data_IF_206494265101
#
_entry.id   IF_206494265101
#
_cell.length_a   1.000
_cell.length_b   1.000
_cell.length_c   1.000
_cell.angle_alpha   90.00
_cell.angle_beta   90.00
_cell.angle_gamma   90.00
#
_symmetry.space_group_name_H-M   'P 1'
#
loop_
_entity.id
_entity.type
_entity.pdbx_description
1 polymer ?
#
# COMPACT_ATOMS: atom_id res chain seq x y z
N UNK A 1 8.46 -34.70 -14.86
CA UNK A 1 8.62 -33.66 -14.39
C UNK A 1 7.81 -32.68 -13.41
N UNK A 2 7.57 -32.00 -12.39
CA UNK A 2 6.89 -31.54 -11.82
C UNK A 2 6.31 -30.56 -12.37
N UNK A 3 5.50 -29.74 -13.15
CA UNK A 3 5.74 -27.92 -13.31
C UNK A 3 6.02 -27.26 -11.55
N UNK A 4 7.18 -26.43 -12.52
CA UNK A 4 7.52 -25.24 -11.80
C UNK A 4 6.66 -24.54 -11.53
N UNK A 5 5.87 -24.15 -10.44
CA UNK A 5 5.35 -22.86 -10.01
C UNK A 5 5.85 -21.84 -10.36
N UNK A 6 5.10 -21.18 -11.23
CA UNK A 6 5.50 -19.75 -11.37
C UNK A 6 5.37 -18.90 -10.71
N UNK A 7 6.12 -17.24 -10.01
CA UNK A 7 5.33 -16.69 -9.00
C UNK A 7 3.75 -15.77 -9.20
N UNK A 8 3.59 -15.60 -10.45
CA UNK A 8 2.27 -15.56 -10.59
C UNK A 8 1.15 -16.55 -10.60
N UNK A 9 1.84 -18.03 -10.81
CA UNK A 9 0.51 -19.23 -10.00
C UNK A 9 0.53 -19.58 -8.73
N UNK A 10 1.39 -18.33 -8.05
CA UNK A 10 1.22 -18.13 -6.15
C UNK A 10 0.64 -16.83 -5.96
N UNK A 11 0.75 -16.02 -6.76
CA UNK A 11 0.71 -14.50 -6.43
C UNK A 11 0.00 -14.28 -7.96
N UNK A 12 -1.30 -14.17 -8.12
CA UNK A 12 -1.34 -13.87 -9.51
C UNK A 12 -2.15 -12.77 -9.47
N UNK A 13 -2.36 -11.89 -8.14
CA UNK A 13 -3.25 -10.58 -8.29
C UNK A 13 -2.15 -9.79 -7.47
N UNK A 14 -1.80 -8.44 -7.47
CA UNK A 14 -0.68 -8.07 -6.78
C UNK A 14 -1.78 -6.58 -6.65
N UNK A 15 -1.76 -6.13 -5.57
CA UNK A 15 -2.48 -4.81 -5.14
C UNK A 15 -1.71 -3.98 -4.80
N UNK A 16 -1.66 -2.67 -5.20
CA UNK A 16 -0.49 -1.60 -4.69
C UNK A 16 -1.08 -0.33 -4.88
N UNK A 17 -0.83 0.33 -3.32
CA UNK A 17 -1.03 1.44 -3.41
C UNK A 17 -0.21 2.69 -3.88
N UNK A 18 -0.81 3.88 -4.84
CA UNK A 18 0.10 4.76 -5.57
C UNK A 18 -0.55 6.05 -4.98
N UNK A 19 0.14 6.84 -5.62
CA UNK A 19 -0.10 8.57 -5.40
C UNK A 19 -1.26 8.79 -5.74
N UNK A 20 -1.95 8.22 -6.40
CA UNK A 20 -3.20 7.92 -7.23
C UNK A 20 -4.17 7.14 -6.40
N UNK A 21 -3.67 6.37 -5.95
CA UNK A 21 -5.26 5.35 -5.51
C UNK A 21 -4.55 3.82 -5.32
N UNK A 22 -5.46 2.78 -5.39
CA UNK A 22 -5.45 1.43 -5.17
C UNK A 22 -5.92 0.93 -6.74
N UNK A 23 -4.12 0.03 -6.70
CA UNK A 23 -4.99 -0.68 -8.31
C UNK A 23 -4.51 -2.08 -7.69
N UNK A 24 -5.55 -3.16 -8.79
CA UNK A 24 -4.65 -4.43 -8.35
C UNK A 24 -4.68 -4.58 -10.33
N UNK A 25 -3.49 -5.65 -10.30
CA UNK A 25 -2.51 -5.39 -11.28
C UNK A 25 -2.81 -7.50 -11.35
N UNK A 26 -3.69 -8.14 -12.20
CA UNK A 26 -3.39 -9.59 -12.75
C UNK A 26 -2.46 -10.11 -13.51
N UNK A 27 -1.34 -10.63 -13.06
CA UNK A 27 -0.27 -11.25 -13.36
C UNK A 27 -0.74 -12.28 -14.73
N UNK A 28 -2.10 -13.15 -14.34
CA UNK A 28 -2.17 -13.84 -15.10
C UNK A 28 -2.90 -13.42 -17.01
N UNK A 29 -3.36 -12.16 -16.57
CA UNK A 29 -3.92 -11.66 -18.09
C UNK A 29 -3.41 -10.03 -18.30
N UNK A 30 -2.57 -10.00 -17.16
CA UNK A 30 -1.69 -8.38 -17.62
C UNK A 30 -2.91 -7.12 -17.67
N UNK A 31 -4.06 -7.15 -16.83
CA UNK A 31 -4.81 -6.30 -16.85
C UNK A 31 -4.62 -5.31 -15.05
N UNK A 32 -4.87 -3.81 -15.37
CA UNK A 32 -5.04 -3.23 -14.17
C UNK A 32 -6.49 -3.54 -14.09
N UNK A 33 -6.81 -2.99 -12.42
CA UNK A 33 -7.64 -2.53 -12.07
C UNK A 33 -7.44 -1.21 -11.19
N UNK A 34 -8.46 -0.26 -11.32
CA UNK A 34 -8.55 0.70 -10.22
C UNK A 34 -9.58 0.01 -9.01
N UNK A 35 -9.06 -0.08 -7.73
CA UNK A 35 -9.90 0.06 -6.43
C UNK A 35 -10.38 1.31 -6.04
N UNK A 36 -9.70 1.96 -5.86
CA UNK A 36 -10.40 3.02 -4.99
C UNK A 36 -9.59 4.30 -6.02
N UNK A 37 -10.08 5.44 -5.68
CA UNK A 37 -9.69 6.62 -6.67
C UNK A 37 -9.41 7.58 -5.12
N UNK A 38 -8.36 7.94 -4.93
CA UNK A 38 -7.85 9.30 -4.37
C UNK A 38 -7.49 10.33 -5.33
N UNK A 39 -8.29 11.61 -4.86
CA UNK A 39 -8.73 11.91 -4.34
C UNK A 39 -9.95 11.50 -3.24
N UNK A 40 -10.82 11.14 -4.67
CA UNK A 40 -12.33 10.82 -3.92
C UNK A 40 -12.88 10.23 -3.11
N UNK A 41 -11.98 8.68 -2.70
CA UNK A 41 -12.45 7.81 -1.70
C UNK A 41 -11.92 7.64 -0.73
N UNK A 42 -11.49 9.39 -0.12
CA UNK A 42 -10.42 9.20 1.06
C UNK A 42 -10.50 9.66 2.19
N UNK A 43 -11.72 9.64 2.26
CA UNK A 43 -12.85 9.80 3.53
C UNK A 43 -13.01 8.47 3.79
N UNK A 44 -13.63 7.33 2.57
CA UNK A 44 -14.12 6.38 3.02
C UNK A 44 -13.91 5.22 3.38
N UNK A 45 -12.12 5.56 2.91
CA UNK A 45 -10.95 4.93 3.33
C UNK A 45 -10.60 4.94 4.82
N UNK A 46 -10.47 6.14 5.06
CA UNK A 46 -9.80 6.61 6.31
C UNK A 46 -10.73 6.01 7.73
N UNK A 47 -12.45 6.18 7.05
CA UNK A 47 -13.33 5.97 7.57
C UNK A 47 -13.15 3.75 8.33
N UNK A 48 -12.82 3.53 6.94
CA UNK A 48 -12.61 2.07 7.05
C UNK A 48 -11.18 1.75 7.21
N UNK A 49 -10.30 2.20 7.43
CA UNK A 49 -9.40 1.90 8.40
C UNK A 49 -9.39 1.88 9.92
N UNK A 50 -10.04 3.38 10.22
CA UNK A 50 -10.51 3.34 11.26
C UNK A 50 -11.50 2.98 11.94
N UNK A 51 -12.38 2.28 12.00
CA UNK A 51 -13.60 1.36 11.82
C UNK A 51 -13.15 -0.66 12.03
N UNK A 52 -12.31 -0.71 11.13
CA UNK A 52 -12.10 -1.99 11.28
C UNK A 52 -10.34 -2.45 11.15
N UNK A 53 -10.05 -1.82 11.07
CA UNK A 53 -8.46 -1.92 10.68
C UNK A 53 -7.08 -1.75 11.66
N UNK A 54 -7.45 -0.23 12.49
CA UNK A 54 -6.13 0.06 13.11
C UNK A 54 -7.01 -0.02 14.80
N UNK A 55 -6.02 0.64 15.34
CA UNK A 55 -6.60 0.76 16.93
C UNK A 55 -7.13 1.84 17.00
N UNK A 56 -8.37 2.55 18.14
CA UNK A 56 -8.97 3.59 18.15
C UNK A 56 -8.72 4.81 17.41
N UNK A 57 -8.22 5.26 16.75
CA UNK A 57 -7.59 6.50 16.20
C UNK A 57 -8.75 7.21 14.94
N UNK A 58 -9.12 8.42 15.47
CA UNK A 58 -10.12 9.43 14.66
C UNK A 58 -9.53 9.03 13.02
N UNK A 59 -11.08 8.73 12.60
CA UNK A 59 -11.06 9.09 11.11
C UNK A 59 -10.23 10.49 10.21
N UNK A 60 -10.42 11.36 11.02
CA UNK A 60 -9.84 12.85 10.42
C UNK A 60 -7.86 12.50 10.85
N UNK A 61 -7.64 12.20 11.62
CA UNK A 61 -6.06 11.87 11.88
C UNK A 61 -5.60 10.97 10.77
N UNK A 62 -6.24 9.83 10.37
CA UNK A 62 -6.52 8.83 9.35
C UNK A 62 -5.63 9.34 8.35
N UNK A 63 -6.98 10.51 7.59
CA UNK A 63 -7.19 11.06 6.37
C UNK A 63 -6.23 11.86 6.21
N UNK A 64 -5.39 12.75 7.47
CA UNK A 64 -3.94 13.39 7.44
C UNK A 64 -3.15 12.77 7.07
N UNK A 65 -3.14 11.40 7.75
CA UNK A 65 -1.74 10.09 7.42
C UNK A 65 -2.07 9.80 5.87
N UNK A 66 -3.30 9.43 5.46
CA UNK A 66 -3.07 9.35 3.86
C UNK A 66 -2.90 10.56 2.93
N UNK A 67 -2.93 11.77 3.59
CA UNK A 67 -2.66 12.23 2.19
C UNK A 67 -1.26 12.52 2.11
N UNK A 68 -0.49 13.07 3.75
CA UNK A 68 0.85 12.51 3.67
C UNK A 68 1.36 11.66 2.92
N UNK A 69 0.93 10.24 3.05
CA UNK A 69 1.41 9.11 2.47
C UNK A 69 1.40 9.40 1.08
N UNK A 70 0.43 9.89 0.25
CA UNK A 70 -0.09 9.62 -1.06
C UNK A 70 0.83 11.10 -1.19
N UNK A 71 1.35 12.17 -0.83
CA UNK A 71 2.33 13.23 -1.11
C UNK A 71 3.97 12.44 -1.02
N UNK A 72 4.45 11.99 0.10
CA UNK A 72 5.42 10.92 0.08
C UNK A 72 5.57 10.24 -0.98
N UNK A 73 4.73 9.12 -1.37
CA UNK A 73 4.52 8.37 -2.72
C UNK A 73 4.77 8.84 -3.96
N UNK A 74 3.77 10.08 -4.15
CA UNK A 74 4.05 10.84 -5.27
C UNK A 74 5.53 11.69 -5.67
N UNK A 75 6.17 12.41 -4.46
CA UNK A 75 7.36 13.11 -4.07
C UNK A 75 8.93 12.31 -4.36
N UNK A 76 8.70 10.76 -3.87
CA UNK A 76 9.92 9.90 -3.66
C UNK A 76 9.61 8.56 -4.47
N UNK A 77 9.04 8.78 -5.64
CA UNK A 77 8.59 7.50 -6.64
C UNK A 77 8.83 6.19 -5.94
N UNK A 78 7.56 6.18 -5.00
CA UNK A 78 7.67 4.79 -4.16
C UNK A 78 5.99 4.30 -3.97
N UNK A 79 5.65 3.33 -3.99
CA UNK A 79 5.09 2.68 -3.77
C UNK A 79 4.67 1.39 -2.67
N UNK A 80 2.88 1.52 -1.60
CA UNK A 80 2.84 0.09 -0.94
C UNK A 80 2.90 -0.88 -2.05
N UNK A 81 3.36 -2.01 -1.47
CA UNK A 81 3.17 -3.30 -2.24
C UNK A 81 3.00 -4.73 -1.03
N UNK A 82 2.52 -5.27 -1.03
CA UNK A 82 2.07 -6.69 0.47
C UNK A 82 2.54 -5.76 1.49
N UNK A 83 2.38 -4.12 1.84
CA UNK A 83 2.22 -3.69 3.43
C UNK A 83 3.92 -3.21 3.14
N UNK A 84 4.41 -3.37 2.11
CA UNK A 84 6.44 -3.01 2.27
C UNK A 84 6.00 -1.51 1.19
N UNK A 85 6.67 -0.55 2.04
CA UNK A 85 6.68 0.75 1.14
C UNK A 85 7.98 0.58 0.66
N UNK A 86 7.88 0.13 -0.79
CA UNK A 86 9.15 0.20 -2.19
C UNK A 86 9.12 1.55 -2.93
N UNK A 87 10.38 1.89 -2.16
CA UNK A 87 11.10 3.15 -3.72
C UNK A 87 11.42 2.70 -5.05
N UNK A 88 11.70 3.25 -6.10
CA UNK A 88 12.58 3.11 -7.46
C UNK A 88 13.47 3.98 -7.28
N UNK A 89 14.24 3.44 -7.38
CA UNK A 89 16.07 4.01 -7.44
C UNK A 89 16.33 3.28 -8.38
N UNK A 90 17.64 3.62 -9.45
CA UNK A 90 18.29 2.92 -10.36
C UNK A 90 17.64 1.71 -11.35
N UNK A 91 15.84 2.19 -11.43
CA UNK A 91 15.19 1.12 -11.57
C UNK A 91 14.85 -0.17 -10.97
N UNK A 92 15.62 0.02 -9.38
CA UNK A 92 15.64 -0.89 -9.01
C UNK A 92 14.80 -0.83 -7.38
N UNK A 93 13.94 -1.46 -7.02
CA UNK A 93 12.86 -2.03 -5.78
C UNK A 93 13.74 -1.81 -4.70
N UNK A 94 13.53 -0.69 -3.58
CA UNK A 94 13.99 -0.93 -2.40
C UNK A 94 12.96 -0.99 -1.09
N UNK A 95 12.76 -1.48 -0.95
CA UNK A 95 11.71 -2.13 0.55
C UNK A 95 12.20 -1.68 1.83
N UNK A 96 11.59 -1.41 2.63
CA UNK A 96 11.80 -0.78 3.87
C UNK A 96 12.58 -1.64 4.77
N UNK A 97 12.59 -3.16 4.62
CA UNK A 97 13.43 -4.26 4.85
C UNK A 97 14.96 -4.40 4.55
N UNK A 98 14.93 -4.15 3.04
CA UNK A 98 16.26 -3.96 2.24
C UNK A 98 16.73 -2.27 2.60
N UNK A 99 16.34 -1.43 2.83
CA UNK A 99 17.05 0.05 2.85
C UNK A 99 16.22 0.57 4.22
N UNK A 100 16.94 0.33 5.48
CA UNK A 100 16.81 1.33 6.97
C UNK A 100 16.40 2.50 6.87
N UNK A 101 17.19 3.49 6.03
CA UNK A 101 17.39 5.02 5.85
C UNK A 101 15.69 5.13 5.07
N UNK A 102 15.06 4.36 4.90
CA UNK A 102 13.58 4.51 4.32
C UNK A 102 12.73 3.96 5.34
N UNK A 103 13.05 3.07 6.12
CA UNK A 103 12.02 3.13 7.44
C UNK A 103 12.55 4.12 8.70
N UNK A 104 13.66 4.83 8.86
CA UNK A 104 13.90 5.76 9.91
C UNK A 104 13.31 7.09 9.12
N UNK A 105 12.91 7.56 7.84
CA UNK A 105 12.75 8.69 6.94
C UNK A 105 11.24 8.50 7.47
N UNK A 106 10.24 7.10 7.10
CA UNK A 106 9.16 7.28 7.44
C UNK A 106 8.29 7.26 9.08
N UNK A 107 9.40 7.08 9.86
CA UNK A 107 9.27 7.13 11.33
C UNK A 107 9.29 8.78 11.56
N UNK A 108 10.17 9.13 11.17
CA UNK A 108 10.51 11.14 11.46
C UNK A 108 9.06 11.61 10.92
N UNK A 109 8.74 11.29 9.54
CA UNK A 109 7.38 11.66 9.29
C UNK A 109 5.87 11.71 9.51
N UNK A 110 6.09 10.34 10.19
CA UNK A 110 5.00 9.92 10.77
C UNK A 110 4.39 9.33 11.84
N UNK A 111 5.46 9.34 13.08
CA UNK A 111 5.81 9.09 14.23
C UNK A 111 5.76 6.83 14.05
N UNK A 112 5.52 6.64 15.55
CA UNK A 112 5.22 5.46 15.43
C UNK A 112 3.55 5.13 15.25
N UNK A 113 2.86 5.50 14.71
CA UNK A 113 1.56 5.25 14.34
C UNK A 113 1.62 4.67 12.54
N UNK A 114 3.24 5.18 11.86
CA UNK A 114 3.14 4.48 10.65
C UNK A 114 3.08 3.41 10.49
N UNK A 115 3.76 2.28 11.19
CA UNK A 115 3.70 1.20 11.25
C UNK A 115 1.90 0.27 11.10
N UNK A 116 1.55 1.03 12.23
CA UNK A 116 0.16 0.69 12.27
C UNK A 116 -0.73 0.91 11.41
N UNK A 117 -0.63 2.35 10.44
CA UNK A 117 -1.46 2.62 9.43
C UNK A 117 -0.91 1.58 8.06
N UNK A 118 0.52 1.17 8.52
CA UNK A 118 0.76 0.60 7.03
C UNK A 118 -0.02 -1.12 6.51
N UNK A 119 0.20 -1.59 8.32
CA UNK A 119 -0.25 -2.70 8.77
C UNK A 119 -1.85 -2.49 8.41
N UNK A 120 -2.74 -1.09 8.69
CA UNK A 120 -4.11 -1.59 8.54
C UNK A 120 -4.08 -1.43 6.69
N UNK A 121 -3.68 -0.88 6.05
CA UNK A 121 -3.32 -0.34 5.13
C UNK A 121 -3.33 -2.17 4.21
N UNK A 122 -2.29 -2.57 4.54
CA UNK A 122 -2.02 -4.06 4.01
C UNK A 122 -3.28 -4.70 3.74
N UNK A 123 -3.87 -4.83 5.73
CA UNK A 123 -4.98 -5.63 5.74
C UNK A 123 -6.09 -5.32 4.42
N UNK A 124 -6.31 -3.97 4.51
CA UNK A 124 -7.57 -3.51 3.35
C UNK A 124 -7.08 -4.28 2.04
N UNK A 125 -5.89 -3.65 1.51
CA UNK A 125 -5.34 -4.51 0.47
C UNK A 125 -5.80 -5.93 0.56
N UNK A 126 -5.28 -6.45 1.10
CA UNK A 126 -5.84 -7.93 1.29
C UNK A 126 -7.08 -8.54 1.27
N UNK A 127 -8.13 -7.84 1.93
CA UNK A 127 -9.55 -8.25 1.81
C UNK A 127 -10.00 -7.49 0.45
N UNK A 128 -9.93 -6.86 -0.57
CA UNK A 128 -10.17 -6.10 -1.72
C UNK A 128 -9.60 -7.21 -2.36
N UNK A 129 -8.22 -8.03 -2.70
CA UNK A 129 -7.96 -9.09 -3.22
C UNK A 129 -8.14 -10.44 -3.19
N UNK A 130 -9.19 -10.39 -2.12
CA UNK A 130 -9.68 -11.80 -1.81
C UNK A 130 -11.55 -11.47 -2.47
N UNK A 131 -11.95 -10.48 -2.83
CA UNK A 131 -12.97 -9.61 -3.47
C UNK A 131 -13.33 -9.44 -5.01
N UNK A 132 -12.05 -9.47 -5.54
CA UNK A 132 -11.74 -9.06 -7.19
C UNK A 132 -11.66 -10.75 -7.57
#
# INVERSE_FOLDING_TARGET
MKPRTKFRDVMPVIVSLTPHGLWAFDLRTEEDRYIVNFPEDLDRVALSLSATYLPYKSPHIIRRYLIHLLDYLETRDAYIVDGDLVRIEDVKPWGTKTMPELAEELRRIYGEDMEELLIGLYRLLMDLRKSS
#
